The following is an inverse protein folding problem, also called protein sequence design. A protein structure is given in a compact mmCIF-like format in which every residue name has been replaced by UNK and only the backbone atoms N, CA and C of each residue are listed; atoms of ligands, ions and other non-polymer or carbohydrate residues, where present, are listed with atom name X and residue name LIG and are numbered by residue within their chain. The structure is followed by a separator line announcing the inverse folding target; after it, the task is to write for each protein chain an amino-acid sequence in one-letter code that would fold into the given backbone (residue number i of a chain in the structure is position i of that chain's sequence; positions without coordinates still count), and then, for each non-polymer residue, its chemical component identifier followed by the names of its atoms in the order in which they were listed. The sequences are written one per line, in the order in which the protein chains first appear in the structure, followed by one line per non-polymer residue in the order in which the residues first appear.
data_IF_953186669661
#
_entry.id   IF_953186669661
#
_cell.length_a   1.000
_cell.length_b   1.000
_cell.length_c   1.000
_cell.angle_alpha   90.00
_cell.angle_beta   90.00
_cell.angle_gamma   90.00
#
_symmetry.space_group_name_H-M   'P 1'
#
loop_
_entity.id
_entity.type
_entity.pdbx_description
1 polymer ?
#
# COMPACT_ATOMS: atom_id res chain seq x y z
N UNK A 1 -24.78 33.67 -79.64
CA UNK A 1 -25.58 32.98 -78.74
C UNK A 1 -23.96 32.01 -77.65
N UNK A 2 -23.60 32.94 -76.71
CA UNK A 2 -22.79 32.08 -75.70
C UNK A 2 -23.24 31.23 -74.80
N UNK A 3 -23.19 30.14 -74.64
CA UNK A 3 -23.57 29.57 -73.75
C UNK A 3 -22.50 29.09 -72.47
N UNK A 4 -23.10 29.69 -71.45
CA UNK A 4 -22.44 29.33 -69.97
C UNK A 4 -22.64 28.23 -69.46
N UNK A 5 -21.94 27.51 -69.28
CA UNK A 5 -21.65 26.11 -68.27
C UNK A 5 -21.43 26.97 -67.01
N UNK A 6 -22.50 26.53 -66.16
CA UNK A 6 -22.29 26.26 -64.94
C UNK A 6 -21.46 25.57 -64.22
N UNK A 7 -20.18 25.05 -63.49
CA UNK A 7 -19.92 24.07 -62.76
C UNK A 7 -20.51 24.58 -61.42
N UNK A 8 -21.10 23.09 -61.30
CA UNK A 8 -21.40 22.82 -59.47
C UNK A 8 -20.13 22.27 -58.77
N UNK A 9 -19.76 22.70 -57.69
CA UNK A 9 -19.12 22.31 -56.67
C UNK A 9 -19.77 21.90 -55.74
N UNK A 10 -19.60 20.05 -55.70
CA UNK A 10 -20.40 19.27 -54.41
C UNK A 10 -19.42 19.71 -53.64
N UNK A 11 -19.89 20.15 -52.36
CA UNK A 11 -18.36 19.87 -50.88
C UNK A 11 -18.35 18.55 -50.39
N UNK A 12 -17.08 18.20 -50.68
CA UNK A 12 -17.06 16.72 -50.00
C UNK A 12 -16.96 16.86 -48.39
N UNK A 13 -17.65 16.48 -47.71
CA UNK A 13 -18.07 16.05 -46.16
C UNK A 13 -17.04 15.12 -46.06
N UNK A 14 -16.12 15.44 -45.56
CA UNK A 14 -14.32 14.44 -44.74
C UNK A 14 -14.99 14.05 -42.99
N UNK A 15 -15.76 13.06 -43.08
CA UNK A 15 -16.13 11.95 -41.95
C UNK A 15 -14.77 11.59 -41.35
N UNK A 16 -14.41 12.58 -40.61
CA UNK A 16 -13.11 12.33 -39.07
C UNK A 16 -13.69 10.84 -38.65
N UNK A 17 -13.41 9.60 -39.20
CA UNK A 17 -13.43 8.55 -37.99
C UNK A 17 -12.52 8.43 -37.02
N UNK A 18 -12.82 8.61 -36.03
CA UNK A 18 -11.88 8.72 -34.81
C UNK A 18 -12.28 7.33 -34.34
N UNK A 19 -10.78 6.52 -34.64
CA UNK A 19 -10.27 5.25 -34.08
C UNK A 19 -10.41 5.43 -32.87
N UNK A 20 -11.18 5.15 -31.43
CA UNK A 20 -10.59 5.03 -30.31
C UNK A 20 -9.84 3.25 -30.73
N UNK A 21 -8.40 3.14 -30.32
CA UNK A 21 -7.29 2.16 -29.90
C UNK A 21 -8.30 1.99 -28.79
N UNK A 22 -8.61 0.69 -28.97
CA UNK A 22 -8.86 -0.10 -27.32
C UNK A 22 -7.79 -0.97 -27.44
N UNK A 23 -6.86 -0.67 -26.40
CA UNK A 23 -5.85 -0.94 -26.09
C UNK A 23 -6.49 -2.37 -25.31
N UNK A 24 -6.44 -3.55 -25.99
CA UNK A 24 -6.56 -5.05 -24.73
C UNK A 24 -6.07 -4.65 -23.62
N UNK A 25 -6.73 -4.42 -22.36
CA UNK A 25 -6.17 -4.77 -21.29
C UNK A 25 -5.40 -6.32 -21.20
N UNK A 26 -4.12 -6.54 -21.38
CA UNK A 26 -3.92 -8.02 -20.91
C UNK A 26 -4.56 -8.60 -20.53
N UNK A 27 -5.49 -9.99 -20.34
CA UNK A 27 -6.22 -10.73 -19.59
C UNK A 27 -4.28 -11.32 -19.01
N UNK A 28 -4.93 -10.63 -17.97
CA UNK A 28 -3.45 -11.50 -16.80
C UNK A 28 -4.02 -12.85 -16.77
N UNK A 29 -3.15 -13.54 -16.79
CA UNK A 29 -3.04 -15.25 -16.97
C UNK A 29 -3.31 -15.64 -15.67
N UNK A 30 -4.04 -16.41 -15.66
CA UNK A 30 -4.36 -16.97 -14.72
C UNK A 30 -3.55 -18.22 -14.60
N UNK A 31 -2.34 -18.36 -14.05
CA UNK A 31 -1.25 -18.98 -14.18
C UNK A 31 -1.27 -20.25 -12.76
N UNK A 32 -1.69 -21.51 -13.57
CA UNK A 32 -0.94 -22.66 -12.85
C UNK A 32 -0.59 -22.75 -11.59
N UNK A 33 -1.02 -23.15 -10.08
CA UNK A 33 -0.45 -22.81 -9.44
C UNK A 33 0.74 -23.28 -8.65
N UNK A 34 1.90 -22.78 -9.22
CA UNK A 34 2.99 -23.15 -8.91
C UNK A 34 3.45 -22.58 -7.54
N UNK A 35 4.01 -23.59 -6.73
CA UNK A 35 4.34 -23.15 -5.37
C UNK A 35 5.56 -22.38 -5.62
N UNK A 36 5.77 -20.81 -5.37
CA UNK A 36 6.56 -20.27 -5.57
C UNK A 36 7.39 -19.75 -3.75
N UNK A 37 8.31 -19.80 -3.83
CA UNK A 37 9.05 -19.26 -2.76
C UNK A 37 9.53 -20.38 -1.06
N UNK A 38 10.40 -20.08 -0.65
CA UNK A 38 10.89 -20.90 0.38
C UNK A 38 10.44 -20.54 1.85
N UNK A 39 10.03 -20.98 2.58
CA UNK A 39 9.67 -20.66 4.23
C UNK A 39 10.49 -21.20 4.95
N UNK A 40 11.32 -19.93 5.21
CA UNK A 40 12.74 -20.20 6.25
C UNK A 40 12.07 -20.23 7.84
N UNK A 41 12.76 -21.15 8.39
CA UNK A 41 12.06 -21.17 9.81
C UNK A 41 13.18 -21.32 10.74
N UNK A 42 13.52 -20.38 11.74
CA UNK A 42 14.62 -19.91 12.65
C UNK A 42 14.28 -20.46 13.82
N UNK A 43 12.71 -19.89 14.65
CA UNK A 43 12.43 -21.13 15.36
C UNK A 43 11.26 -21.25 15.39
N UNK A 44 11.33 -22.35 15.88
CA UNK A 44 10.03 -23.65 16.26
C UNK A 44 8.55 -22.71 16.47
N UNK A 45 8.80 -21.42 16.65
CA UNK A 45 7.14 -20.90 17.23
C UNK A 45 6.51 -20.63 16.14
N UNK A 46 7.94 -20.64 14.50
CA UNK A 46 6.79 -20.13 13.31
C UNK A 46 6.13 -21.46 13.15
N UNK A 47 6.16 -22.61 13.72
CA UNK A 47 5.65 -23.76 13.33
C UNK A 47 3.98 -23.92 13.78
N UNK A 48 3.65 -23.16 14.78
CA UNK A 48 2.53 -22.60 15.27
C UNK A 48 1.83 -21.54 14.37
N UNK A 49 2.66 -20.89 13.75
CA UNK A 49 2.01 -20.29 12.60
C UNK A 49 1.52 -20.31 11.35
N UNK A 50 2.67 -21.03 10.43
CA UNK A 50 2.66 -21.63 9.27
C UNK A 50 2.78 -22.85 9.53
N UNK A 51 1.89 -24.07 8.70
CA UNK A 51 2.20 -25.11 8.87
C UNK A 51 3.22 -25.89 8.06
N UNK A 52 3.61 -26.73 8.07
CA UNK A 52 5.02 -27.57 7.42
C UNK A 52 4.40 -27.67 5.94
N UNK A 53 3.14 -27.78 5.43
CA UNK A 53 3.15 -27.77 3.83
C UNK A 53 2.72 -27.11 3.50
N UNK A 54 2.59 -25.33 4.21
CA UNK A 54 1.84 -24.71 3.64
C UNK A 54 2.78 -23.84 2.27
N UNK A 55 1.99 -23.54 1.45
CA UNK A 55 2.57 -22.94 -0.10
C UNK A 55 2.19 -21.69 -0.38
N UNK A 56 2.95 -20.21 -0.67
CA UNK A 56 2.92 -19.23 -1.66
C UNK A 56 2.40 -19.95 -2.63
N UNK A 57 1.10 -18.84 -2.99
CA UNK A 57 0.81 -19.09 -4.33
C UNK A 57 0.82 -17.40 -4.91
N UNK A 58 0.92 -17.86 -5.85
CA UNK A 58 1.28 -16.05 -7.14
C UNK A 58 -0.47 -16.11 -7.54
N UNK A 59 -1.21 -15.19 -7.23
CA UNK A 59 -2.62 -15.55 -7.45
C UNK A 59 -2.71 -14.47 -8.78
N UNK A 60 -1.87 -13.35 -8.99
CA UNK A 60 -2.01 -12.26 -10.22
C UNK A 60 -0.37 -11.85 -9.91
N UNK A 61 -0.72 -10.98 -11.17
CA UNK A 61 0.91 -11.14 -12.08
C UNK A 61 0.69 -10.31 -13.36
N UNK A 62 1.57 -9.29 -13.75
CA UNK A 62 1.60 -8.53 -14.80
C UNK A 62 1.78 -6.70 -14.51
N UNK A 63 1.81 -6.60 -13.11
CA UNK A 63 1.63 -4.71 -12.93
C UNK A 63 2.77 -4.45 -13.00
N UNK A 64 3.90 -3.27 -12.55
CA UNK A 64 4.80 -2.46 -12.43
C UNK A 64 5.34 -2.53 -11.12
N UNK A 65 3.93 -2.00 -9.82
CA UNK A 65 4.63 -2.05 -8.79
C UNK A 65 3.40 -2.21 -7.93
N UNK A 66 3.05 -3.21 -7.50
CA UNK A 66 1.99 -3.30 -6.59
C UNK A 66 1.95 -2.85 -5.22
N UNK A 67 1.05 -2.34 -4.54
CA UNK A 67 0.76 -1.78 -2.62
C UNK A 67 -0.07 -1.91 -2.67
N UNK A 68 -0.60 -1.47 -0.84
CA UNK A 68 -1.25 -1.36 -0.20
C UNK A 68 -2.62 -2.64 -0.07
N UNK A 69 -2.19 -3.77 -0.02
CA UNK A 69 -3.67 -4.56 -0.12
C UNK A 69 -4.19 -4.74 0.66
N UNK A 70 -5.89 -3.99 0.34
CA UNK A 70 -6.40 -4.61 1.51
C UNK A 70 -7.97 -5.35 1.11
N UNK A 71 -8.56 -6.04 2.23
CA UNK A 71 -9.61 -7.00 2.53
C UNK A 71 -11.05 -6.17 2.29
N UNK A 72 -11.91 -6.39 1.53
CA UNK A 72 -13.06 -6.29 1.63
C UNK A 72 -13.96 -7.46 2.72
N UNK A 73 -14.01 -7.84 3.72
CA UNK A 73 -15.10 -8.83 4.28
C UNK A 73 -16.27 -8.50 4.20
N UNK A 74 -17.04 -7.72 3.67
CA UNK A 74 -18.50 -7.38 3.42
C UNK A 74 -18.48 -8.48 2.35
N UNK A 75 -17.90 -8.15 1.03
CA UNK A 75 -18.20 -8.90 -0.46
C UNK A 75 -16.90 -9.66 -0.86
N UNK A 76 -15.98 -9.91 0.11
CA UNK A 76 -15.14 -11.22 0.17
C UNK A 76 -13.81 -11.13 -1.39
N UNK A 77 -13.34 -9.59 -1.41
CA UNK A 77 -12.02 -9.52 -2.50
C UNK A 77 -10.99 -8.69 -2.07
N UNK A 78 -9.89 -8.68 -2.47
CA UNK A 78 -8.68 -8.02 -1.89
C UNK A 78 -9.02 -6.15 -3.45
N UNK A 79 -8.39 -5.63 -2.37
CA UNK A 79 -8.18 -3.99 -3.67
C UNK A 79 -6.05 -4.01 -3.37
N UNK A 80 -5.94 -3.71 -4.08
CA UNK A 80 -4.71 -3.25 -4.12
C UNK A 80 -4.32 -2.08 -4.89
N UNK A 81 -3.41 -1.15 -4.68
CA UNK A 81 -2.71 -0.35 -5.57
C UNK A 81 -1.93 -0.75 -6.40
N UNK A 82 -1.91 -0.34 -7.62
CA UNK A 82 -0.83 -0.06 -8.74
C UNK A 82 -0.61 1.31 -8.98
N UNK A 83 0.52 1.89 -8.36
CA UNK A 83 1.03 3.06 -8.31
C UNK A 83 1.73 3.47 -9.54
N UNK A 84 2.60 2.87 -10.45
CA UNK A 84 2.90 3.76 -11.22
C UNK A 84 1.54 3.63 -12.55
N UNK A 85 0.49 2.99 -12.18
CA UNK A 85 -0.93 3.50 -13.35
C UNK A 85 -1.39 4.56 -12.66
N UNK A 86 -1.54 4.60 -11.19
CA UNK A 86 -2.44 6.18 -10.83
C UNK A 86 -3.47 4.86 -10.26
N UNK A 87 -3.49 3.86 -9.99
CA UNK A 87 -4.72 2.77 -10.16
C UNK A 87 -5.36 1.89 -8.90
N UNK A 88 -6.37 1.80 -8.66
CA UNK A 88 -6.41 0.96 -7.66
C UNK A 88 -7.13 -0.49 -8.27
N UNK A 89 -7.12 -1.71 -7.96
CA UNK A 89 -7.55 -3.03 -8.96
C UNK A 89 -7.73 -3.36 -7.83
N UNK A 90 -8.89 -4.25 -8.23
CA UNK A 90 -9.80 -5.41 -7.48
C UNK A 90 -9.52 -7.01 -8.13
N UNK A 91 -9.21 -7.88 -6.96
CA UNK A 91 -8.84 -9.42 -7.08
C UNK A 91 -10.36 -9.67 -6.42
N UNK A 92 -10.93 -10.93 -7.15
CA UNK A 92 -12.25 -11.61 -6.58
C UNK A 92 -11.63 -13.29 -6.65
N UNK A 93 -11.51 -14.21 -5.96
CA UNK A 93 -11.24 -15.74 -6.52
C UNK A 93 -12.62 -15.91 -7.37
N UNK A 94 -12.03 -16.83 -8.59
CA UNK A 94 -13.10 -16.89 -9.87
C UNK A 94 -13.15 -15.81 -10.31
N UNK A 95 -13.39 -14.94 -10.34
CA UNK A 95 -13.65 -13.50 -11.55
C UNK A 95 -12.29 -12.97 -12.09
N UNK A 96 -11.12 -13.29 -11.34
CA UNK A 96 -10.05 -12.35 -12.05
C UNK A 96 -9.84 -10.82 -11.16
N UNK A 97 -8.69 -10.38 -12.07
CA UNK A 97 -8.51 -8.81 -11.53
C UNK A 97 -9.51 -7.66 -12.94
N UNK A 98 -9.92 -6.46 -12.11
CA UNK A 98 -10.56 -5.96 -12.47
C UNK A 98 -10.18 -4.57 -12.46
N UNK A 99 -10.34 -3.42 -13.27
CA UNK A 99 -9.95 -1.76 -12.21
C UNK A 99 -10.88 -1.58 -11.64
N UNK A 100 -10.61 -0.88 -10.43
CA UNK A 100 -11.78 -0.75 -9.00
C UNK A 100 -11.64 0.86 -9.48
N UNK A 101 -10.61 1.93 -9.34
CA UNK A 101 -10.62 3.19 -9.10
C UNK A 101 -9.39 3.94 -9.99
N UNK A 102 -9.80 5.09 -11.29
CA UNK A 102 -8.45 5.32 -11.55
C UNK A 102 -9.23 6.72 -12.03
N UNK A 103 -8.61 7.85 -11.82
CA UNK A 103 -7.07 7.78 -11.11
C UNK A 103 -7.49 7.42 -9.73
N UNK A 104 -6.46 6.97 -9.10
CA UNK A 104 -6.52 6.47 -7.41
C UNK A 104 -5.70 7.55 -6.54
N UNK A 105 -4.80 8.04 -7.33
CA UNK A 105 -3.60 9.22 -6.42
C UNK A 105 -3.47 11.20 -6.95
N UNK A 106 -3.21 10.81 -8.22
CA UNK A 106 -2.72 12.02 -9.07
C UNK A 106 -4.33 12.16 -9.81
N UNK A 107 -4.88 13.41 -9.28
CA UNK A 107 -6.24 14.23 -10.23
C UNK A 107 -5.29 15.39 -11.10
N UNK A 108 -3.92 15.74 -11.62
CA UNK A 108 -3.56 16.79 -12.19
C UNK A 108 -3.78 16.55 -13.61
N UNK A 109 -4.34 18.02 -14.56
CA UNK A 109 -4.52 17.38 -15.94
C UNK A 109 -3.19 17.60 -16.76
N UNK A 110 -2.15 17.83 -15.78
CA UNK A 110 -0.87 17.72 -16.45
C UNK A 110 -0.21 16.16 -16.01
N UNK A 111 1.20 15.93 -17.19
CA UNK A 111 1.90 14.64 -16.89
C UNK A 111 2.30 14.58 -15.92
N UNK A 112 2.52 13.48 -14.72
CA UNK A 112 3.01 13.91 -13.71
C UNK A 112 4.51 13.64 -13.64
N UNK A 113 5.41 14.33 -12.84
CA UNK A 113 6.54 14.10 -13.06
C UNK A 113 7.58 13.13 -12.44
N UNK A 114 6.96 12.14 -11.38
CA UNK A 114 7.28 11.19 -10.97
C UNK A 114 7.10 10.06 -11.38
N UNK A 115 7.20 8.92 -9.96
CA UNK A 115 7.20 7.27 -10.61
C UNK A 115 6.21 7.10 -10.08
N UNK A 116 5.62 7.74 -9.10
CA UNK A 116 4.52 7.38 -8.06
C UNK A 116 3.04 8.07 -8.38
N UNK A 117 2.43 8.31 -9.49
CA UNK A 117 1.12 9.30 -9.26
C UNK A 117 0.25 8.83 -8.18
N UNK A 118 0.00 7.55 -7.91
CA UNK A 118 -1.49 6.29 -7.21
C UNK A 118 -1.44 6.68 -6.13
N UNK A 119 -2.18 5.92 -5.27
CA UNK A 119 -2.18 5.66 -4.02
C UNK A 119 -1.67 4.52 -3.87
N UNK A 120 -0.98 4.63 -2.65
CA UNK A 120 -0.25 3.52 -1.68
C UNK A 120 -1.02 3.08 -1.13
N UNK A 121 -0.86 3.25 0.68
CA UNK A 121 -1.26 2.29 1.64
C UNK A 121 -3.40 2.65 0.72
N UNK A 122 -3.98 1.33 1.12
CA UNK A 122 -5.22 1.49 1.74
C UNK A 122 -5.57 0.61 2.61
N UNK A 123 -6.72 1.39 3.54
CA UNK A 123 -7.77 0.72 4.14
C UNK A 123 -9.07 1.05 3.92
N UNK A 124 -10.25 -0.15 4.81
CA UNK A 124 -11.54 0.38 5.02
C UNK A 124 -11.83 0.90 6.58
N UNK A 125 -12.55 2.08 6.45
CA UNK A 125 -12.74 2.92 7.82
C UNK A 125 -13.97 1.96 8.46
N UNK A 126 -14.82 2.17 9.98
CA UNK A 126 -15.59 1.12 10.17
C UNK A 126 -16.88 1.14 9.81
N UNK A 127 -17.22 2.28 8.49
CA UNK A 127 -18.44 2.56 7.27
C UNK A 127 -18.02 1.78 6.24
N UNK A 128 -17.29 0.65 6.20
CA UNK A 128 -16.35 0.19 4.73
C UNK A 128 -16.55 1.03 3.76
N UNK A 129 -15.81 2.20 4.03
CA UNK A 129 -15.16 3.35 2.85
C UNK A 129 -14.11 3.17 2.83
N UNK A 130 -13.43 3.38 1.21
CA UNK A 130 -12.76 2.67 1.57
C UNK A 130 -11.35 4.43 1.69
N UNK A 131 -10.29 4.40 2.26
CA UNK A 131 -9.64 5.31 2.49
C UNK A 131 -8.25 4.90 2.25
N UNK A 132 -7.76 6.21 1.03
CA UNK A 132 -6.06 5.90 0.68
C UNK A 132 -5.57 6.75 0.94
N UNK A 133 -4.11 6.26 0.47
CA UNK A 133 -2.93 7.44 0.67
C UNK A 133 -2.38 7.56 -0.32
N UNK A 134 -2.83 9.17 -0.84
CA UNK A 134 -2.64 9.52 -2.27
C UNK A 134 -1.60 10.47 -2.27
N UNK A 135 -0.20 9.62 -3.41
CA UNK A 135 1.28 10.47 -3.35
C UNK A 135 1.15 11.30 -4.08
N UNK A 136 0.47 10.77 -5.24
CA UNK A 136 0.56 12.22 -6.07
C UNK A 136 -0.02 13.44 -5.79
N UNK A 137 -1.05 13.37 -5.53
CA UNK A 137 -2.36 14.95 -4.57
C UNK A 137 -1.59 14.86 -3.50
N UNK A 138 -0.94 14.13 -3.09
CA UNK A 138 -0.25 14.62 -1.52
C UNK A 138 -1.53 14.57 -0.38
N UNK A 139 -2.37 13.82 -0.19
CA UNK A 139 -3.08 13.57 0.63
C UNK A 139 -3.62 12.19 1.35
N UNK A 140 -4.00 12.65 2.10
CA UNK A 140 -5.06 11.36 2.72
C UNK A 140 -6.33 10.92 2.44
N UNK A 141 -7.38 10.46 1.84
CA UNK A 141 -8.60 10.87 1.07
C UNK A 141 -9.62 9.96 1.49
N UNK A 142 -10.64 9.85 1.37
CA UNK A 142 -12.28 8.66 1.76
C UNK A 142 -12.76 8.78 0.29
N UNK A 143 -12.77 7.62 -0.59
CA UNK A 143 -13.88 7.49 -1.98
C UNK A 143 -15.33 7.25 -0.77
N UNK A 144 -16.20 7.94 -1.28
CA UNK A 144 -17.97 8.21 -1.23
C UNK A 144 -18.51 6.85 -2.33
N UNK A 145 -19.44 6.75 -1.94
CA UNK A 145 -20.49 5.62 -2.60
C UNK A 145 -20.48 6.30 -4.21
N UNK A 146 -20.51 7.83 -4.02
CA UNK A 146 -20.83 8.07 -5.73
C UNK A 146 -19.26 8.28 -6.77
N UNK A 147 -18.16 8.13 -5.69
CA UNK A 147 -16.83 7.80 -6.71
C UNK A 147 -16.24 9.06 -6.28
N UNK A 148 -16.99 10.03 -5.61
CA UNK A 148 -16.04 11.40 -5.07
C UNK A 148 -14.60 10.85 -4.18
N UNK A 149 -13.78 11.86 -4.10
CA UNK A 149 -13.15 11.53 -3.04
C UNK A 149 -12.84 12.63 -2.09
N UNK A 150 -13.41 12.89 -0.78
CA UNK A 150 -13.13 13.24 0.35
C UNK A 150 -11.70 13.87 0.75
N UNK A 151 -10.91 14.92 0.77
CA UNK A 151 -9.75 14.74 1.81
C UNK A 151 -10.28 14.87 3.06
N UNK A 152 -9.16 13.86 3.90
CA UNK A 152 -9.23 14.04 5.09
C UNK A 152 -7.92 14.71 5.57
N UNK A 153 -6.79 14.48 5.16
CA UNK A 153 -5.98 15.59 5.36
C UNK A 153 -5.29 15.65 3.81
N UNK A 154 -4.47 17.43 4.02
CA UNK A 154 -3.21 17.55 2.90
C UNK A 154 -2.78 18.27 3.51
N UNK A 155 -2.70 18.66 4.53
CA UNK A 155 -2.22 19.92 5.43
C UNK A 155 -1.71 19.64 6.94
N UNK A 156 -0.53 20.10 7.42
CA UNK A 156 0.08 20.17 8.53
C UNK A 156 -0.01 21.74 8.99
N UNK A 157 0.15 22.24 10.13
CA UNK A 157 0.61 23.96 10.02
C UNK A 157 0.71 24.98 9.08
N UNK A 158 -0.40 24.55 7.99
CA UNK A 158 -0.56 25.27 6.86
C UNK A 158 -0.09 24.95 5.27
N UNK A 159 1.09 23.60 5.44
CA UNK A 159 2.00 23.30 4.74
C UNK A 159 1.78 22.43 4.43
N UNK A 160 1.43 21.62 2.73
CA UNK A 160 1.30 20.53 2.29
C UNK A 160 2.37 19.57 2.83
N UNK A 161 1.05 18.05 3.72
CA UNK A 161 2.48 16.51 4.04
C UNK A 161 3.09 16.35 2.38
N UNK A 162 3.95 15.58 2.83
CA UNK A 162 4.70 15.26 2.11
C UNK A 162 3.86 14.20 0.59
N UNK A 163 4.11 13.11 0.54
CA UNK A 163 3.08 11.94 0.25
C UNK A 163 3.13 10.49 1.21
N UNK A 164 1.59 10.44 1.77
CA UNK A 164 1.21 10.06 2.54
C UNK A 164 1.86 8.66 2.18
N UNK A 165 2.21 7.29 2.96
CA UNK A 165 2.72 6.12 2.17
C UNK A 165 1.88 4.93 2.93
N UNK A 166 1.47 4.57 4.38
CA UNK A 166 0.71 3.32 4.83
C UNK A 166 -0.31 3.86 6.09
N UNK A 167 -1.35 3.38 6.23
CA UNK A 167 -2.38 3.96 7.08
C UNK A 167 -3.16 2.48 7.87
N UNK A 168 -3.28 3.32 8.82
CA UNK A 168 -3.95 2.07 9.98
C UNK A 168 -5.13 3.09 10.88
N UNK A 169 -5.96 2.57 11.42
CA UNK A 169 -6.90 2.82 12.74
C UNK A 169 -6.43 2.34 13.86
N UNK A 170 -6.88 3.22 14.66
CA UNK A 170 -6.88 2.68 16.07
C UNK A 170 -8.86 2.61 16.18
N UNK A 171 -8.93 1.74 17.29
CA UNK A 171 -10.19 1.12 17.67
C UNK A 171 -11.26 2.78 18.07
N UNK A 172 -10.41 3.25 18.51
CA UNK A 172 -11.39 4.23 19.14
C UNK A 172 -11.70 5.32 17.39
N UNK A 173 -11.30 5.06 16.36
CA UNK A 173 -11.67 5.64 14.97
C UNK A 173 -10.43 6.81 14.61
N UNK A 174 -9.92 6.79 15.72
CA UNK A 174 -8.16 7.41 15.09
C UNK A 174 -7.47 7.15 14.00
N UNK A 175 -7.19 7.68 12.85
CA UNK A 175 -6.25 7.30 11.32
C UNK A 175 -5.02 7.74 11.93
N UNK A 176 -4.01 6.83 12.15
CA UNK A 176 -2.49 6.69 12.15
C UNK A 176 -1.62 6.70 10.49
N UNK A 177 -1.01 7.48 10.06
CA UNK A 177 -0.47 7.55 8.80
C UNK A 177 0.94 7.85 9.16
N UNK A 178 2.17 7.11 7.76
CA UNK A 178 3.03 8.05 7.90
C UNK A 178 2.83 8.90 6.63
N UNK A 179 4.27 9.23 6.26
CA UNK A 179 4.15 10.58 5.24
C UNK A 179 5.61 10.98 4.49
N UNK A 180 5.87 9.93 3.98
CA UNK A 180 7.50 10.13 3.59
C UNK A 180 7.65 10.70 2.39
N UNK A 181 8.58 11.22 1.52
CA UNK A 181 8.05 12.05 0.16
C UNK A 181 8.62 10.97 -0.85
N UNK A 182 8.26 9.63 -1.03
CA UNK A 182 8.31 9.19 -2.05
C UNK A 182 7.26 9.37 -3.21
N UNK A 183 6.08 9.77 -2.98
CA UNK A 183 5.59 10.05 -4.15
C UNK A 183 5.58 11.62 -5.13
N UNK A 184 6.55 12.16 -4.51
CA UNK A 184 7.34 13.49 -5.15
C UNK A 184 8.07 12.85 -6.00
N UNK A 185 8.28 13.67 -7.44
CA UNK A 185 8.90 13.35 -8.52
C UNK A 185 11.12 13.37 -7.82
N UNK A 186 11.42 13.84 -6.93
CA UNK A 186 12.56 14.12 -6.83
C UNK A 186 12.81 13.40 -5.18
N UNK A 187 11.69 12.80 -4.53
CA UNK A 187 11.96 12.48 -3.51
C UNK A 187 12.16 13.40 -2.16
N UNK A 188 13.47 13.43 -1.52
CA UNK A 188 13.70 13.63 -0.40
C UNK A 188 14.22 15.13 -0.97
N UNK A 189 14.65 15.44 -1.84
CA UNK A 189 15.04 16.65 -2.51
C UNK A 189 14.47 17.37 -3.76
N UNK A 190 13.46 16.72 -3.51
CA UNK A 190 12.11 17.59 -3.76
C UNK A 190 11.89 19.28 -4.33
N UNK A 191 11.68 20.31 -4.72
CA UNK A 191 11.84 21.14 -4.06
C UNK A 191 10.51 21.78 -4.09
N UNK A 192 9.26 21.20 -4.45
CA UNK A 192 7.81 20.95 -4.06
C UNK A 192 7.49 20.81 -2.10
N UNK A 193 8.36 20.33 -1.61
CA UNK A 193 8.44 19.59 -0.45
C UNK A 193 8.32 20.27 0.49
N UNK A 194 7.66 21.01 1.31
CA UNK A 194 7.10 22.08 1.93
C UNK A 194 7.50 21.82 3.53
N UNK A 195 7.82 20.27 4.10
CA UNK A 195 8.17 20.06 5.20
C UNK A 195 9.25 19.88 5.14
N UNK A 196 10.30 19.81 6.20
CA UNK A 196 11.71 19.81 6.28
C UNK A 196 12.07 18.25 6.56
N UNK A 197 10.67 17.40 7.42
CA UNK A 197 10.79 16.46 7.66
C UNK A 197 9.88 15.11 7.36
N UNK A 198 9.74 14.10 7.53
CA UNK A 198 8.96 13.01 7.56
C UNK A 198 8.32 12.89 8.17
N UNK A 199 7.18 13.12 8.62
CA UNK A 199 6.29 12.99 10.06
C UNK A 199 5.34 11.45 9.91
N UNK A 200 5.26 11.44 11.32
CA UNK A 200 4.27 10.23 11.27
C UNK A 200 3.10 10.69 11.89
N UNK A 201 1.76 10.88 11.67
CA UNK A 201 0.70 11.69 12.49
C UNK A 201 -0.40 11.01 12.60
N UNK A 202 -1.23 11.11 13.45
CA UNK A 202 -2.42 11.10 13.93
C UNK A 202 -3.75 12.02 13.45
N UNK A 203 -4.67 11.55 13.52
CA UNK A 203 -5.59 12.46 12.70
C UNK A 203 -6.89 11.75 13.41
N UNK A 204 -7.69 12.47 14.66
CA UNK A 204 -8.31 11.79 15.38
C UNK A 204 -9.93 12.18 14.67
N UNK A 205 -10.59 10.76 15.13
CA UNK A 205 -12.34 11.55 14.73
C UNK A 205 -12.57 12.63 14.63
N UNK A 206 -12.26 13.72 15.44
CA UNK A 206 -12.99 14.87 15.34
C UNK A 206 -12.30 15.63 14.72
N UNK A 207 -11.23 15.64 13.75
CA UNK A 207 -10.65 16.03 12.69
C UNK A 207 -9.34 16.72 13.41
N UNK A 208 -8.93 16.70 14.02
CA UNK A 208 -7.17 17.31 14.78
C UNK A 208 -6.11 16.63 13.87
N UNK A 209 -5.23 17.20 13.69
CA UNK A 209 -3.73 16.24 12.69
C UNK A 209 -3.15 16.58 14.03
N UNK A 210 -2.14 15.86 14.78
CA UNK A 210 -1.27 15.47 15.64
C UNK A 210 -0.26 14.94 14.99
N UNK A 211 0.86 15.63 15.41
CA UNK A 211 2.52 15.08 14.65
C UNK A 211 2.81 14.39 15.78
N UNK A 212 3.08 12.72 15.86
CA UNK A 212 3.47 12.13 16.28
C UNK A 212 5.09 12.23 17.13
N UNK A 213 5.74 11.73 15.57
CA UNK A 213 6.90 12.28 15.37
C UNK A 213 8.01 12.41 13.82
N UNK A 214 9.17 13.03 14.13
CA UNK A 214 9.88 13.80 12.62
C UNK A 214 11.20 12.98 12.82
N UNK A 215 11.05 12.17 13.67
CA UNK A 215 12.47 11.09 14.25
C UNK A 215 13.06 10.41 13.04
N UNK A 216 11.78 9.46 12.34
CA UNK A 216 12.22 8.50 11.44
C UNK A 216 12.73 8.81 10.22
N UNK A 217 13.57 8.78 9.18
CA UNK A 217 14.43 9.12 8.01
C UNK A 217 13.39 9.01 6.84
N UNK A 218 13.03 7.77 6.71
CA UNK A 218 11.77 7.06 5.44
C UNK A 218 10.45 6.23 6.49
N UNK A 219 9.55 6.68 6.91
CA UNK A 219 8.84 5.80 7.74
C UNK A 219 7.76 5.34 6.50
N UNK A 220 7.66 3.74 6.79
CA UNK A 220 6.69 3.19 5.71
C UNK A 220 5.79 2.32 6.47
N UNK A 221 5.74 1.57 6.16
CA UNK A 221 4.76 0.84 7.30
C UNK A 221 3.96 1.52 8.47
N UNK A 222 3.00 0.74 8.78
CA UNK A 222 2.44 1.35 10.11
C UNK A 222 1.67 0.15 10.85
N UNK A 223 1.35 -0.42 12.00
CA UNK A 223 0.96 -1.25 12.66
C UNK A 223 0.74 -1.16 14.35
N UNK A 224 -0.48 -1.44 14.68
CA UNK A 224 -0.92 -1.71 16.01
C UNK A 224 -0.32 -3.24 16.72
N UNK A 225 0.18 -2.88 17.95
CA UNK A 225 0.02 -4.57 18.77
C UNK A 225 -1.67 -4.66 19.41
N UNK A 226 -2.66 -6.08 19.21
CA UNK A 226 -3.75 -6.17 19.24
C UNK A 226 -3.83 -5.39 20.36
N UNK A 227 -3.82 -5.14 21.79
CA UNK A 227 -3.93 -4.19 22.77
C UNK A 227 -3.93 -2.72 22.38
N UNK A 228 -3.14 -2.80 20.99
CA UNK A 228 -3.24 -1.32 20.87
C UNK A 228 -2.05 -0.64 21.77
N UNK A 229 -1.12 -0.39 22.31
CA UNK A 229 -0.64 -0.20 23.53
C UNK A 229 0.71 -0.58 22.66
N UNK A 230 1.59 -0.65 21.84
CA UNK A 230 2.77 -0.35 20.87
C UNK A 230 2.21 0.10 19.32
N UNK A 231 3.03 1.21 18.69
CA UNK A 231 2.51 1.66 17.73
C UNK A 231 3.78 0.96 16.83
N UNK A 232 3.90 0.08 15.90
CA UNK A 232 5.11 -0.23 14.95
C UNK A 232 5.12 0.60 13.96
N UNK A 233 6.51 1.21 13.40
CA UNK A 233 6.67 1.82 12.10
C UNK A 233 7.59 0.73 11.34
N UNK A 234 7.97 1.05 10.36
CA UNK A 234 8.99 0.82 9.49
C UNK A 234 9.63 1.96 9.13
N UNK A 235 10.52 1.75 8.85
CA UNK A 235 11.73 3.11 8.86
C UNK A 235 12.88 2.57 7.70
N UNK A 236 12.47 3.06 6.54
CA UNK A 236 13.33 2.76 5.31
C UNK A 236 15.28 3.51 5.70
N UNK A 237 15.26 4.03 6.61
CA UNK A 237 16.48 5.01 6.43
C UNK A 237 18.08 4.24 5.93
N UNK A 238 18.21 5.47 5.22
CA UNK A 238 19.24 4.62 4.16
C UNK A 238 20.53 3.65 4.76
N UNK A 239 20.50 4.08 5.86
CA UNK A 239 22.02 3.78 6.62
C UNK A 239 21.39 2.47 7.61
N UNK A 240 20.04 2.89 8.36
CA UNK A 240 19.78 2.27 9.73
C UNK A 240 18.17 1.75 9.16
N UNK A 241 17.87 1.46 8.12
CA UNK A 241 16.62 0.03 7.96
C UNK A 241 16.44 -0.41 9.01
N UNK A 242 14.96 0.01 9.89
CA UNK A 242 14.57 -0.81 11.38
C UNK A 242 12.77 -1.22 11.13
N UNK A 243 12.58 -2.30 11.82
CA UNK A 243 11.42 -1.80 12.53
C UNK A 243 11.15 -1.16 13.78
N UNK A 244 10.75 0.01 14.11
CA UNK A 244 10.58 0.93 14.90
C UNK A 244 8.98 0.34 16.00
N UNK A 245 9.51 0.51 17.38
CA UNK A 245 8.65 0.39 18.07
C UNK A 245 7.93 1.70 19.16
N UNK A 246 7.03 2.02 19.18
CA UNK A 246 6.60 3.09 20.41
C UNK A 246 5.36 2.73 21.26
N UNK A 247 5.43 3.62 22.44
CA UNK A 247 4.60 2.93 23.50
C UNK A 247 3.78 3.70 22.84
N UNK A 248 2.01 3.54 22.67
CA UNK A 248 1.33 4.51 22.96
C UNK A 248 0.60 4.93 23.92
N UNK A 249 -0.02 6.17 24.22
CA UNK A 249 -0.52 6.51 25.73
C UNK A 249 -1.70 6.72 25.42
N UNK A 250 -2.78 6.82 26.66
CA UNK A 250 -4.16 7.28 26.91
C UNK A 250 -4.75 8.18 25.70
N UNK A 251 -3.65 9.43 25.65
CA UNK A 251 -4.33 10.17 24.69
C UNK A 251 -3.96 10.54 23.10
N UNK A 252 -3.51 9.15 22.71
CA UNK A 252 -2.64 8.59 21.39
C UNK A 252 -1.88 8.83 20.56
N UNK A 253 -0.94 9.79 21.86
CA UNK A 253 0.78 9.98 21.48
C UNK A 253 1.21 9.03 21.89
N UNK A 254 2.93 9.34 21.00
CA UNK A 254 3.15 7.88 21.39
C UNK A 254 4.52 8.80 21.94
N UNK A 255 5.37 7.79 22.41
CA UNK A 255 6.59 7.75 23.67
C UNK A 255 7.52 6.87 22.92
N UNK A 256 8.96 6.68 23.81
CA UNK A 256 9.77 5.22 24.24
C UNK A 256 10.00 4.74 23.26
N UNK A 257 10.71 5.79 21.77
CA UNK A 257 11.16 5.18 20.61
C UNK A 257 12.03 4.35 20.83
N UNK A 258 12.37 3.10 20.32
CA UNK A 258 13.04 1.97 20.42
C UNK A 258 12.77 1.26 18.98
N UNK A 259 14.69 0.66 18.59
CA UNK A 259 14.60 -0.18 17.48
C UNK A 259 13.87 -1.76 17.89
N UNK A 260 12.85 -2.26 17.38
CA UNK A 260 12.24 -3.28 17.53
C UNK A 260 13.15 -4.47 16.84
N UNK A 261 13.72 -4.46 15.69
CA UNK A 261 14.57 -4.91 14.51
C UNK A 261 14.96 -4.40 13.71
N UNK A 262 16.79 -4.66 13.79
CA UNK A 262 17.85 -3.98 13.26
C UNK A 262 17.34 -4.92 11.56
N UNK A 263 17.24 -3.87 10.72
CA UNK A 263 16.81 -4.61 9.32
C UNK A 263 18.30 -4.22 8.91
N UNK A 264 19.26 -3.48 9.18
CA UNK A 264 20.67 -3.95 7.91
C UNK A 264 21.47 -5.09 7.55
N UNK A 265 20.92 -5.95 8.28
CA UNK A 265 21.95 -7.24 7.66
C UNK A 265 20.66 -8.01 6.78
N UNK A 266 19.53 -7.34 6.33
CA UNK A 266 18.77 -7.62 5.16
C UNK A 266 19.10 -7.09 3.86
N UNK A 267 19.05 -5.55 4.14
CA UNK A 267 19.39 -4.79 3.18
C UNK A 267 20.66 -4.87 2.79
N UNK A 268 21.81 -5.48 3.06
CA UNK A 268 23.06 -5.77 2.14
C UNK A 268 22.83 -7.58 1.69
N UNK A 269 21.53 -8.10 1.79
CA UNK A 269 21.59 -8.89 0.86
C UNK A 269 20.95 -8.71 -0.45
N UNK A 270 19.78 -7.96 0.22
CA UNK A 270 18.70 -8.10 -1.27
C UNK A 270 18.11 -6.70 -1.65
N UNK A 271 17.65 -6.31 -2.42
CA UNK A 271 16.91 -4.95 -2.58
C UNK A 271 15.44 -4.84 -1.84
N UNK A 272 15.21 -3.59 -1.64
CA UNK A 272 14.14 -3.70 -0.90
C UNK A 272 14.50 -2.91 0.87
N UNK A 273 13.61 -2.41 1.36
CA UNK A 273 14.05 -2.71 2.87
C UNK A 273 12.53 -2.44 3.67
N UNK A 274 12.18 -2.44 5.10
CA UNK A 274 11.38 -2.47 5.83
C UNK A 274 10.22 -1.62 5.56
N UNK A 275 9.26 -2.02 4.99
CA UNK A 275 8.05 -1.91 4.28
C UNK A 275 6.90 -1.74 4.69
N UNK A 276 5.88 -2.17 4.12
CA UNK A 276 4.37 -2.74 4.76
C UNK A 276 4.51 -3.64 6.14
N UNK A 277 3.58 -3.38 7.20
CA UNK A 277 3.11 -4.73 7.78
C UNK A 277 1.60 -5.15 8.54
N UNK A 278 1.81 -5.68 9.07
CA UNK A 278 0.44 -6.42 9.84
C UNK A 278 0.63 -7.21 10.97
N UNK A 279 -0.22 -7.30 11.61
CA UNK A 279 0.22 -7.86 13.19
C UNK A 279 -1.12 -9.01 12.85
N UNK A 280 -0.37 -10.00 13.50
CA UNK A 280 -1.61 -11.34 13.98
C UNK A 280 -2.22 -10.99 15.40
N UNK A 281 -3.03 -12.15 16.09
CA UNK A 281 -3.91 -11.72 17.05
C UNK A 281 -3.26 -11.99 18.37
N UNK A 282 -2.05 -12.99 17.94
CA UNK A 282 -0.91 -13.05 19.00
C UNK A 282 -0.06 -12.21 19.28
N UNK A 283 0.04 -11.05 18.26
CA UNK A 283 1.08 -9.66 18.40
C UNK A 283 2.09 -10.24 17.68
N UNK A 284 2.52 -11.18 16.61
CA UNK A 284 3.19 -11.58 16.02
C UNK A 284 3.46 -10.58 14.67
N UNK A 285 4.56 -9.98 14.23
CA UNK A 285 4.57 -9.43 13.23
C UNK A 285 4.78 -9.53 12.16
N UNK A 286 3.86 -9.66 11.10
CA UNK A 286 4.46 -9.42 9.29
C UNK A 286 4.62 -8.87 8.35
N UNK A 287 5.79 -8.59 8.31
CA UNK A 287 6.35 -7.41 7.67
C UNK A 287 7.45 -7.34 6.93
N UNK A 288 6.91 -6.74 5.63
CA UNK A 288 7.39 -6.74 4.36
C UNK A 288 8.84 -6.28 3.93
N UNK A 289 9.72 -6.73 3.50
CA UNK A 289 11.08 -6.18 3.13
C UNK A 289 11.85 -6.78 2.29
N UNK A 290 13.15 -6.65 2.22
CA UNK A 290 14.07 -7.57 0.74
C UNK A 290 13.48 -8.81 0.56
N UNK A 291 13.22 -9.52 -0.39
CA UNK A 291 13.12 -10.72 -1.00
C UNK A 291 11.56 -11.43 -0.32
N UNK A 292 11.05 -11.25 0.95
CA UNK A 292 9.55 -11.59 1.58
C UNK A 292 9.28 -10.91 2.70
N UNK A 293 8.08 -12.28 3.87
CA UNK A 293 7.87 -11.12 4.75
C UNK A 293 9.07 -11.94 6.11
N UNK A 294 9.12 -10.91 6.95
CA UNK A 294 9.78 -11.30 8.12
C UNK A 294 8.76 -11.27 8.96
N UNK A 295 8.72 -12.43 9.57
CA UNK A 295 7.62 -12.55 11.05
C UNK A 295 8.41 -12.67 12.43
N UNK A 296 7.98 -11.91 13.01
CA UNK A 296 8.79 -11.53 14.20
C UNK A 296 7.77 -11.88 15.24
N UNK A 297 8.47 -12.45 16.65
CA UNK A 297 7.27 -12.92 17.71
C UNK A 297 6.99 -10.75 18.77
N UNK A 298 6.19 -10.83 19.49
CA UNK A 298 6.39 -9.37 20.32
C UNK A 298 7.27 -9.11 21.02
N UNK A 299 8.48 -10.08 21.23
CA UNK A 299 9.35 -9.95 22.01
C UNK A 299 10.43 -9.60 20.94
N UNK A 300 10.38 -9.41 19.65
CA UNK A 300 12.02 -9.09 18.73
C UNK A 300 12.37 -9.92 18.07
N UNK A 301 12.18 -11.83 18.86
CA UNK A 301 12.42 -12.48 17.79
C UNK A 301 12.33 -12.92 16.35
N UNK A 302 13.29 -13.24 15.18
CA UNK A 302 12.82 -13.22 13.96
C UNK A 302 12.64 -14.51 14.32
N UNK A 303 11.30 -15.14 13.28
CA UNK A 303 10.74 -16.35 13.59
C UNK A 303 11.25 -16.89 12.73
N UNK A 304 11.06 -16.45 11.44
CA UNK A 304 11.61 -16.74 10.06
C UNK A 304 10.96 -16.12 8.98
N UNK A 305 10.90 -16.15 7.88
CA UNK A 305 10.51 -15.36 6.54
C UNK A 305 9.95 -16.25 5.43
N UNK A 306 8.48 -15.91 4.80
CA UNK A 306 8.24 -16.53 4.10
C UNK A 306 9.12 -15.62 2.67
N UNK A 307 9.60 -16.35 1.63
CA UNK A 307 10.67 -15.57 0.92
C UNK A 307 9.58 -15.73 -0.42
N UNK A 308 9.80 -14.69 -1.32
CA UNK A 308 8.92 -14.45 -2.20
C UNK A 308 9.95 -14.41 -3.52
N UNK A 309 10.90 -13.67 -3.10
CA UNK A 309 12.64 -13.73 -4.00
C UNK A 309 12.63 -12.50 -5.07
N UNK A 310 11.39 -11.41 -4.64
CA UNK A 310 11.68 -9.92 -4.97
C UNK A 310 11.54 -8.94 -3.82
N UNK A 311 11.51 -7.90 -4.18
CA UNK A 311 11.19 -6.74 -3.33
C UNK A 311 9.77 -7.21 -3.26
N UNK A 312 9.33 -6.88 -1.36
CA UNK A 312 8.62 -7.27 -0.84
C UNK A 312 7.79 -5.86 -0.38
N UNK A 313 6.82 -5.14 -0.85
CA UNK A 313 5.86 -4.11 -0.38
C UNK A 313 5.02 -4.01 0.49
N UNK A 314 4.32 -5.05 0.76
CA UNK A 314 2.92 -4.98 1.90
C UNK A 314 2.29 -6.28 1.98
N UNK A 315 1.53 -6.29 3.01
CA UNK A 315 0.75 -7.36 3.41
C UNK A 315 -0.71 -7.43 3.77
N UNK A 316 -1.42 -7.97 3.64
CA UNK A 316 -3.13 -7.41 4.84
C UNK A 316 -3.15 -9.29 4.85
N UNK A 317 -4.28 -8.98 5.90
CA UNK A 317 -5.07 -10.21 6.41
C UNK A 317 -6.22 -10.39 5.25
N UNK A 318 -6.68 -11.66 4.74
CA UNK A 318 -8.38 -11.53 4.20
C UNK A 318 -8.73 -12.81 4.90
N UNK A 319 -10.04 -13.29 3.78
CA UNK A 319 -10.84 -14.18 3.96
C UNK A 319 -11.41 -14.00 4.95
N UNK A 320 -11.35 -14.85 6.05
CA UNK A 320 -11.56 -15.38 7.34
C UNK A 320 -10.51 -15.25 8.61
N UNK A 321 -9.54 -14.47 8.21
CA UNK A 321 -8.17 -14.21 8.29
C UNK A 321 -7.10 -14.81 8.33
N UNK A 322 -7.76 -16.16 8.25
CA UNK A 322 -6.34 -17.19 7.91
C UNK A 322 -5.11 -17.21 6.57
N UNK A 323 -5.84 -15.89 5.65
CA UNK A 323 -5.07 -16.15 4.37
C UNK A 323 -4.40 -14.33 4.62
N UNK A 324 -3.36 -14.49 4.33
CA UNK A 324 -2.10 -13.27 4.07
C UNK A 324 -1.57 -13.04 2.73
N UNK A 325 -2.19 -12.29 2.33
CA UNK A 325 -2.20 -11.57 0.97
C UNK A 325 -1.24 -10.87 0.78
N UNK A 326 -0.22 -10.33 -0.18
CA UNK A 326 1.34 -10.25 -0.33
C UNK A 326 1.24 -9.58 -1.52
N UNK A 327 2.01 -8.24 -1.82
CA UNK A 327 2.31 -6.99 -2.84
C UNK A 327 3.78 -7.40 -2.52
N UNK A 328 4.02 -8.09 -3.70
CA UNK A 328 5.98 -8.25 -4.12
C UNK A 328 5.85 -7.89 -5.59
N UNK A 329 6.45 -6.73 -6.16
CA UNK A 329 6.97 -6.36 -6.82
C UNK A 329 5.91 -6.22 -8.01
N UNK A 330 5.67 -6.85 -8.87
CA UNK A 330 4.73 -6.94 -9.89
C UNK A 330 3.70 -8.01 -9.65
N UNK A 331 3.79 -8.04 -8.54
CA UNK A 331 2.41 -9.71 -8.33
C UNK A 331 2.25 -9.40 -7.05
N UNK A 332 0.49 -10.06 -6.95
CA UNK A 332 0.03 -10.42 -5.97
C UNK A 332 0.25 -11.93 -5.57
N UNK A 333 0.57 -12.56 -4.12
CA UNK A 333 0.84 -13.67 -3.85
C UNK A 333 -0.55 -14.10 -2.46
N UNK A 334 -0.53 -15.44 -1.95
CA UNK A 334 -0.58 -15.45 -1.07
C UNK A 334 -1.09 -16.88 -0.32
N UNK A 335 -0.16 -16.65 1.36
CA UNK A 335 -0.57 -18.05 1.57
C UNK A 335 -1.75 -18.09 2.82
N UNK A 336 -2.06 -19.26 3.23
CA UNK A 336 -2.83 -20.01 4.15
C UNK A 336 -1.76 -20.06 5.71
N UNK A 337 -2.46 -19.25 6.58
CA UNK A 337 -1.29 -19.30 8.10
C UNK A 337 -2.53 -20.29 8.70
N UNK A 338 -2.04 -20.88 9.94
CA UNK A 338 -2.54 -21.24 11.03
C UNK A 338 -3.02 -20.46 11.74
N UNK A 339 -2.66 -19.05 11.76
CA UNK A 339 -2.92 -17.76 12.82
C UNK A 339 -4.07 -16.76 11.71
N UNK A 340 -4.25 -16.03 12.64
CA UNK A 340 -5.14 -15.40 12.10
C UNK A 340 -5.01 -13.70 12.17
N UNK A 341 -5.23 -12.89 11.40
CA UNK A 341 -5.07 -11.21 11.42
C UNK A 341 -5.65 -10.81 13.22
N UNK A 342 -4.79 -9.88 14.03
CA UNK A 342 -5.83 -9.21 14.47
C UNK A 342 -7.11 -8.34 13.70
N UNK A 343 -7.94 -8.60 14.72
CA UNK A 343 -9.12 -7.65 14.04
C UNK A 343 -9.78 -8.67 13.78
N UNK A 344 -9.41 -10.16 13.09
CA UNK A 344 -10.95 -10.89 12.32
C UNK A 344 -11.33 -12.01 13.68
#
# INVERSE_FOLDING_TARGET
MKIKRVLMVLPVALVLTLFFQIFPVSQARQNSIDSLGNIVRLDERIDKLILKDAKLEKIVDGFEWVEGPVWNRKEGYLLFSEIPSNSVYKWKEGEGVKLFLRPSGYTGTKPFEGKEPGSNGLIFDSEGRLVLCEHGDRRISRLGEDGSKTTLVDRYEGKRINSPNDVVFKSNGDLYFTDPPFGLPKTFDDPEKELPFQGVYRFSKDGKLTLLTKELKAPNGIAFSPDEKILYISDLAPNKPAWMAFDVKDDGTITNERVFFDATVFTKAANGGPDGMKVDKYGNIFGAGPGGVYIFAPDGTHLGTIETGVATSNVNWGNDGSILYITAGSSIYRIKLHTKGNGF
#
